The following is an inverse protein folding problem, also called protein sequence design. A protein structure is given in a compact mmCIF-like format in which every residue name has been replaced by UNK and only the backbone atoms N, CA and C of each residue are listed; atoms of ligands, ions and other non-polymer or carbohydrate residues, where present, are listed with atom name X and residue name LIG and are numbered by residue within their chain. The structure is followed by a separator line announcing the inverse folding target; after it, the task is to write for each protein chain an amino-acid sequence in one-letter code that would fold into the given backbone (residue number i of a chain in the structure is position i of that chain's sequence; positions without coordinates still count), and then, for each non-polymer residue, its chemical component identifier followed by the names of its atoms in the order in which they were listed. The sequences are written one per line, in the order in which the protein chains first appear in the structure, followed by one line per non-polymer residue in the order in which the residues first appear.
data_IF_714931243585
#
_entry.id   IF_714931243585
#
_cell.length_a   1.000
_cell.length_b   1.000
_cell.length_c   1.000
_cell.angle_alpha   90.00
_cell.angle_beta   90.00
_cell.angle_gamma   90.00
#
_symmetry.space_group_name_H-M   'P 1'
#
loop_
_entity.id
_entity.type
_entity.pdbx_description
1 polymer ?
#
# COMPACT_ATOMS: atom_id res chain seq x y z
N UNK A 1 -7.18 7.58 2.21
CA UNK A 1 -6.35 7.16 1.69
C UNK A 1 -6.04 6.06 0.76
N UNK A 2 -5.16 6.25 -0.23
CA UNK A 2 -4.53 5.00 -0.82
C UNK A 2 -3.08 5.04 -0.44
N UNK A 3 -2.66 3.95 -0.45
CA UNK A 3 -0.98 3.29 -0.11
C UNK A 3 -0.54 2.63 -1.03
N UNK A 4 0.72 2.96 -1.64
CA UNK A 4 1.53 1.74 -2.18
C UNK A 4 3.20 1.51 -2.13
N UNK A 5 3.84 0.71 -2.23
CA UNK A 5 4.93 0.57 -2.42
C UNK A 5 5.46 0.91 -3.35
N UNK A 6 6.98 1.90 -3.34
CA UNK A 6 8.03 2.52 -4.63
C UNK A 6 7.81 1.67 -5.66
N UNK A 7 8.13 0.50 -5.66
CA UNK A 7 8.22 -0.74 -6.75
C UNK A 7 6.90 -0.89 -7.33
N UNK A 8 5.29 -0.25 -6.79
CA UNK A 8 4.48 -0.46 -7.83
C UNK A 8 4.38 0.87 -8.98
N UNK A 9 4.94 2.56 -7.82
CA UNK A 9 5.05 3.44 -8.82
C UNK A 9 6.51 3.08 -9.64
N UNK A 10 7.57 2.54 -9.79
CA UNK A 10 8.57 2.25 -10.57
C UNK A 10 8.12 1.48 -11.58
N UNK A 11 7.44 0.23 -11.64
CA UNK A 11 6.58 -0.66 -12.49
C UNK A 11 5.44 0.22 -13.60
N UNK A 12 4.87 0.51 -12.79
CA UNK A 12 2.91 0.61 -13.52
C UNK A 12 2.91 2.30 -13.43
N UNK A 13 3.95 3.45 -13.04
CA UNK A 13 3.42 4.66 -12.90
C UNK A 13 2.08 5.07 -13.07
N UNK A 14 1.43 4.41 -11.98
CA UNK A 14 -0.12 4.97 -11.82
C UNK A 14 0.04 6.38 -11.65
N UNK A 15 -1.62 6.89 -11.35
CA UNK A 15 -1.90 8.34 -11.09
C UNK A 15 -2.44 8.42 -9.55
N UNK A 16 -3.10 7.09 -9.55
CA UNK A 16 -3.61 6.76 -7.91
C UNK A 16 -4.86 7.48 -7.70
N UNK A 17 -5.78 8.33 -8.56
CA UNK A 17 -6.41 9.21 -8.66
C UNK A 17 -7.81 8.99 -8.77
N UNK A 18 -8.99 9.18 -8.14
CA UNK A 18 -9.98 9.28 -8.90
C UNK A 18 -10.55 9.10 -9.59
N UNK A 19 -11.48 8.60 -10.25
CA UNK A 19 -11.92 8.14 -11.64
C UNK A 19 -13.29 8.60 -12.01
N UNK A 20 -14.50 8.58 -10.44
CA UNK A 20 -15.48 8.96 -10.83
C UNK A 20 -16.10 10.31 -10.59
N UNK A 21 -16.45 10.45 -11.22
CA UNK A 21 -17.43 12.15 -12.07
C UNK A 21 -17.51 12.72 -10.19
N UNK A 22 -16.99 13.72 -9.84
CA UNK A 22 -17.08 14.54 -8.69
C UNK A 22 -16.85 13.84 -7.55
N UNK A 23 -15.82 12.69 -7.77
CA UNK A 23 -15.13 12.32 -6.69
C UNK A 23 -14.06 12.66 -6.68
N UNK A 24 -13.43 12.43 -5.34
CA UNK A 24 -12.15 13.45 -4.77
C UNK A 24 -11.14 12.45 -4.92
N UNK A 25 -9.73 12.96 -5.00
CA UNK A 25 -8.88 12.26 -5.12
C UNK A 25 -8.09 11.82 -3.96
N UNK A 26 -7.97 10.76 -3.26
CA UNK A 26 -7.48 10.70 -2.08
C UNK A 26 -5.99 11.12 -1.73
N UNK A 27 -5.73 11.44 -0.59
CA UNK A 27 -4.69 11.23 -0.21
C UNK A 27 -3.37 10.41 -0.73
N UNK A 28 -2.51 10.29 -1.48
CA UNK A 28 -1.74 9.67 -2.17
C UNK A 28 -0.31 8.77 -1.27
N UNK A 29 -0.16 7.98 -0.52
CA UNK A 29 0.68 7.52 0.40
C UNK A 29 1.84 6.46 -0.56
N UNK A 30 3.17 6.78 -0.75
CA UNK A 30 4.25 5.74 -1.35
C UNK A 30 5.32 5.46 -0.19
N UNK A 31 5.40 4.65 -0.03
CA UNK A 31 6.15 3.36 1.04
C UNK A 31 7.91 3.67 -0.01
N UNK A 32 9.01 4.22 0.38
CA UNK A 32 10.18 4.61 -0.48
C UNK A 32 11.10 5.08 0.95
N UNK A 33 11.41 3.53 1.26
CA UNK A 33 12.29 3.90 2.69
C UNK A 33 13.89 4.84 1.84
N UNK A 34 13.97 4.73 0.75
CA UNK A 34 15.41 5.45 0.28
C UNK A 34 15.21 6.22 -0.96
N UNK A 35 13.97 7.06 -1.40
CA UNK A 35 13.17 7.96 -1.95
C UNK A 35 13.97 7.50 -3.67
N UNK A 36 13.35 6.73 -3.97
CA UNK A 36 13.95 5.80 -5.20
C UNK A 36 12.65 6.56 -6.45
N UNK A 37 11.28 6.81 -5.52
CA UNK A 37 10.32 7.44 -6.53
C UNK A 37 10.81 8.49 -7.59
N UNK A 38 10.62 8.49 -9.04
CA UNK A 38 10.79 9.36 -9.53
C UNK A 38 10.26 10.73 -9.65
N UNK A 39 11.18 11.41 -9.99
CA UNK A 39 10.44 13.30 -9.64
C UNK A 39 9.51 13.38 -10.90
N UNK A 40 9.00 12.57 -11.85
CA UNK A 40 8.23 12.60 -13.26
C UNK A 40 7.18 12.08 -12.86
N UNK A 41 7.40 11.05 -11.67
CA UNK A 41 6.23 9.93 -11.77
C UNK A 41 5.40 10.67 -11.76
N UNK A 42 3.88 9.52 -12.63
CA UNK A 42 2.39 10.37 -12.85
C UNK A 42 1.65 10.14 -10.90
N UNK A 43 1.87 9.79 -9.84
CA UNK A 43 1.22 10.10 -9.16
C UNK A 43 1.54 11.33 -8.78
N UNK A 44 2.83 11.87 -8.95
CA UNK A 44 3.26 13.37 -8.31
C UNK A 44 2.28 14.48 -9.38
N UNK A 45 1.35 14.39 -9.79
CA UNK A 45 0.67 15.54 -10.84
C UNK A 45 0.45 16.39 -9.92
N UNK A 46 0.06 16.47 -8.95
CA UNK A 46 -0.46 17.62 -8.12
C UNK A 46 0.09 17.48 -6.41
N UNK A 47 -0.02 18.41 -5.47
CA UNK A 47 0.69 17.84 -4.04
C UNK A 47 -0.13 17.56 -2.91
N UNK A 48 -1.39 16.52 -3.59
CA UNK A 48 -1.78 15.65 -2.68
C UNK A 48 -1.54 14.60 -2.38
N UNK A 49 0.04 14.34 -2.30
CA UNK A 49 0.96 13.01 -2.28
C UNK A 49 1.77 13.32 -0.69
N UNK A 50 2.30 11.80 -0.18
CA UNK A 50 3.21 11.91 0.89
C UNK A 50 3.48 10.59 0.27
N UNK A 51 5.16 11.10 0.49
CA UNK A 51 6.59 9.57 0.54
C UNK A 51 7.04 9.74 2.31
N UNK A 52 6.47 8.73 2.55
CA UNK A 52 7.23 7.81 3.63
C UNK A 52 8.31 7.36 3.51
N UNK A 53 9.69 7.55 4.10
CA UNK A 53 10.98 7.28 4.21
C UNK A 53 11.36 7.26 5.69
N UNK A 54 12.88 6.58 5.57
CA UNK A 54 13.86 6.36 6.34
C UNK A 54 14.54 7.17 6.85
N UNK A 55 15.08 7.65 7.61
CA UNK A 55 16.08 8.71 8.41
C UNK A 55 17.67 8.14 7.54
N UNK A 56 17.48 7.12 6.94
CA UNK A 56 19.05 6.77 5.95
C UNK A 56 18.45 6.62 4.63
N UNK A 57 17.42 8.13 3.53
CA UNK A 57 17.13 8.44 2.88
C UNK A 57 18.11 8.89 2.11
N UNK A 58 18.00 9.35 0.45
CA UNK A 58 18.97 10.33 -0.02
C UNK A 58 18.56 11.53 0.09
N UNK A 59 19.32 12.46 0.76
CA UNK A 59 19.12 14.00 1.29
C UNK A 59 18.85 14.89 -0.36
N UNK A 60 19.64 14.77 -1.32
CA UNK A 60 19.62 15.29 -2.37
C UNK A 60 18.05 15.37 -3.29
N UNK A 61 17.72 13.36 -3.01
CA UNK A 61 16.89 13.38 -3.18
C UNK A 61 15.19 13.96 -2.84
N UNK A 62 15.47 13.98 -1.67
CA UNK A 62 14.45 14.48 -0.64
C UNK A 62 14.55 16.15 -1.04
N UNK A 63 15.64 17.03 -0.87
CA UNK A 63 15.32 18.48 -1.85
C UNK A 63 14.33 18.74 -3.16
N UNK A 64 15.07 17.75 -3.53
CA UNK A 64 13.99 17.48 -4.92
C UNK A 64 12.34 17.59 -5.25
N UNK A 65 12.11 16.16 -4.12
CA UNK A 65 10.71 15.77 -4.34
C UNK A 65 9.68 16.48 -3.31
N UNK A 66 10.66 17.46 -1.84
CA UNK A 66 9.74 18.11 -1.04
C UNK A 66 8.75 19.30 -1.66
N UNK A 67 9.46 19.53 -3.04
CA UNK A 67 8.88 20.81 -4.17
C UNK A 67 7.44 20.15 -4.82
N UNK A 68 7.22 18.55 -4.33
CA UNK A 68 5.70 18.04 -5.07
C UNK A 68 5.15 17.24 -4.22
N UNK A 69 5.51 16.74 -3.05
CA UNK A 69 4.99 15.96 -2.07
C UNK A 69 5.47 16.24 -0.68
N UNK A 70 4.65 15.98 0.24
CA UNK A 70 4.71 16.10 1.59
C UNK A 70 5.94 14.56 1.83
N UNK A 71 6.78 15.28 2.74
CA UNK A 71 8.11 13.76 2.98
C UNK A 71 8.11 13.73 4.73
N UNK A 72 7.62 12.58 4.64
CA UNK A 72 7.31 12.00 6.38
C UNK A 72 8.62 10.82 6.70
N UNK A 73 9.93 11.41 7.27
CA UNK A 73 10.46 10.52 7.49
C UNK A 73 10.12 9.82 9.16
N UNK A 74 9.99 8.03 8.86
CA UNK A 74 9.08 7.47 10.02
C UNK A 74 10.18 5.92 9.98
N UNK A 75 10.88 6.18 10.88
CA UNK A 75 11.76 5.14 11.22
C UNK A 75 12.78 4.97 10.46
N UNK A 76 14.22 4.09 11.06
CA UNK A 76 16.13 4.64 10.94
C UNK A 76 16.38 3.84 9.60
N UNK A 77 15.59 2.48 9.40
CA UNK A 77 16.34 1.43 8.20
C UNK A 77 14.98 1.34 7.73
N UNK A 78 13.78 0.95 8.31
CA UNK A 78 12.33 0.29 7.58
C UNK A 78 11.66 1.30 8.22
N UNK A 79 10.46 1.69 7.26
CA UNK A 79 9.54 2.05 7.62
C UNK A 79 8.95 2.30 8.34
N UNK A 80 8.20 2.58 10.12
CA UNK A 80 7.17 2.43 10.73
C UNK A 80 5.96 2.61 10.53
N UNK A 81 5.69 1.64 9.87
CA UNK A 81 3.41 1.43 9.25
C UNK A 81 3.48 1.50 10.59
N UNK A 82 3.21 1.54 11.90
CA UNK A 82 2.54 2.00 13.19
C UNK A 82 2.34 3.39 13.56
N UNK A 83 3.75 3.84 13.26
CA UNK A 83 3.55 5.63 13.19
C UNK A 83 2.97 6.04 12.17
N UNK A 84 3.26 5.75 11.11
CA UNK A 84 1.93 5.65 9.77
C UNK A 84 0.75 5.90 9.98
N UNK A 85 0.09 4.98 10.25
CA UNK A 85 -1.20 4.74 10.84
C UNK A 85 -1.56 5.85 11.74
N UNK A 86 -1.09 6.04 12.71
CA UNK A 86 -0.66 7.37 14.47
C UNK A 86 -1.00 8.62 13.75
N UNK A 87 -0.11 8.75 12.62
CA UNK A 87 0.39 10.37 11.67
C UNK A 87 -1.01 10.39 10.94
N UNK A 88 -1.46 9.54 10.32
CA UNK A 88 -2.89 9.90 9.54
C UNK A 88 -3.61 9.72 10.38
N UNK A 89 -4.18 8.97 11.54
CA UNK A 89 -4.99 8.97 12.38
C UNK A 89 -5.30 10.79 13.09
N UNK A 90 -3.58 11.07 13.23
CA UNK A 90 -3.76 12.23 14.05
C UNK A 90 -3.91 13.68 13.04
N UNK A 91 -4.11 13.41 11.64
CA UNK A 91 -4.28 14.36 10.68
C UNK A 91 -6.04 14.04 10.22
N UNK A 92 -7.08 13.04 10.64
CA UNK A 92 -8.61 12.67 10.73
C UNK A 92 -8.80 12.14 9.93
N UNK A 93 -7.57 11.22 8.76
CA UNK A 93 -7.92 10.48 8.19
C UNK A 93 -8.17 9.05 8.48
N UNK A 94 -9.21 8.25 8.41
CA UNK A 94 -10.11 7.10 9.23
C UNK A 94 -10.45 6.13 8.30
N UNK A 95 -9.57 5.75 6.97
CA UNK A 95 -9.46 5.00 6.07
C UNK A 95 -8.26 5.29 5.20
N UNK A 96 -7.58 3.70 5.29
CA UNK A 96 -6.56 3.61 4.03
C UNK A 96 -6.67 2.36 3.75
N UNK A 97 -6.44 2.36 2.16
CA UNK A 97 -6.83 1.88 1.10
C UNK A 97 -5.79 1.13 0.98
N UNK A 98 -5.15 -0.25 0.72
CA UNK A 98 -3.51 -0.88 0.98
C UNK A 98 -3.76 -1.76 -0.31
N UNK A 99 -3.24 -1.14 -1.90
CA UNK A 99 -3.24 -1.98 -3.14
C UNK A 99 -2.14 -2.63 -3.43
N UNK A 100 -0.91 -2.04 -3.16
CA UNK A 100 0.39 -2.03 -3.68
C UNK A 100 1.58 -3.47 -2.91
N UNK A 101 1.78 -4.25 -3.34
CA UNK A 101 3.11 -5.01 -3.15
C UNK A 101 2.93 -5.59 -1.79
N UNK A 102 3.78 -7.34 -2.18
CA UNK A 102 3.60 -8.10 -1.59
C UNK A 102 4.31 -7.79 -0.29
N UNK A 103 5.23 -7.28 -0.06
CA UNK A 103 6.09 -6.70 1.03
C UNK A 103 5.34 -5.74 2.10
N UNK A 104 4.59 -5.27 0.91
CA UNK A 104 3.68 -3.86 1.99
C UNK A 104 2.49 -4.23 2.91
N UNK A 105 1.63 -5.55 1.47
CA UNK A 105 1.10 -6.83 2.03
C UNK A 105 1.11 -7.26 3.03
N UNK A 106 2.76 -7.81 3.51
CA UNK A 106 3.50 -8.84 4.33
C UNK A 106 3.07 -7.97 5.33
N UNK A 107 4.01 -6.51 5.51
CA UNK A 107 4.40 -5.79 6.80
C UNK A 107 2.46 -5.51 7.20
N UNK A 108 1.72 -5.17 6.37
CA UNK A 108 0.29 -4.55 7.26
C UNK A 108 0.10 -5.64 8.23
N UNK A 109 0.02 -7.15 7.11
CA UNK A 109 -0.65 -8.61 7.95
C UNK A 109 0.15 -8.41 8.98
N UNK A 110 1.44 -8.86 8.70
CA UNK A 110 2.23 -8.96 10.48
C UNK A 110 2.49 -8.35 11.44
N UNK A 111 2.29 -6.98 10.78
CA UNK A 111 2.19 -6.02 12.40
C UNK A 111 0.42 -6.47 12.79
N UNK A 112 -0.86 -6.84 12.14
CA UNK A 112 -1.94 -7.02 12.42
C UNK A 112 -2.32 -5.45 12.40
N UNK A 113 -2.28 -4.70 11.28
CA UNK A 113 -3.11 -3.84 10.86
C UNK A 113 -4.39 -3.83 9.58
N UNK A 114 -4.52 -4.97 9.16
CA UNK A 114 -5.22 -4.41 8.33
C UNK A 114 -6.95 -5.59 9.04
N UNK A 115 -7.85 -4.69 8.74
CA UNK A 115 -8.97 -4.52 9.28
C UNK A 115 -10.06 -5.64 8.39
N UNK A 116 -10.03 -5.41 6.98
CA UNK A 116 -10.37 -6.06 5.96
C UNK A 116 -9.27 -6.55 4.46
N UNK A 117 -10.31 -7.48 4.20
CA UNK A 117 -9.46 -7.93 3.31
C UNK A 117 -10.04 -7.71 1.63
N UNK A 118 -9.94 -7.38 0.67
CA UNK A 118 -10.81 -7.59 -0.68
C UNK A 118 -9.56 -8.28 -1.54
N UNK A 119 -10.07 -9.54 -1.94
CA UNK A 119 -9.38 -10.14 -3.01
C UNK A 119 -9.95 -10.44 -4.45
N UNK A 120 -9.20 -10.15 -5.02
CA UNK A 120 -10.00 -10.02 -7.31
C UNK A 120 -9.60 -11.14 -7.97
N UNK A 121 -10.42 -12.20 -8.08
CA UNK A 121 -10.30 -13.05 -8.88
C UNK A 121 -10.31 -13.47 -10.28
N UNK A 122 -10.17 -13.21 -11.08
CA UNK A 122 -10.25 -13.32 -12.71
C UNK A 122 -9.79 -14.84 -13.29
N UNK A 123 -10.83 -15.11 -13.78
CA UNK A 123 -10.95 -16.50 -14.61
C UNK A 123 -9.70 -16.81 -15.96
N UNK A 124 -8.57 -16.51 -15.56
CA UNK A 124 -7.98 -16.28 -16.31
C UNK A 124 -6.29 -16.58 -15.97
N UNK A 125 -5.76 -17.59 -16.95
CA UNK A 125 -4.59 -18.39 -16.73
C UNK A 125 -3.57 -17.35 -17.25
N UNK A 126 -2.24 -17.54 -16.58
CA UNK A 126 -1.26 -17.37 -16.91
C UNK A 126 -0.40 -17.70 -16.66
N UNK A 127 0.76 -18.50 -17.78
CA UNK A 127 2.04 -18.79 -17.72
C UNK A 127 3.27 -17.68 -16.87
N UNK A 128 4.26 -18.99 -16.66
CA UNK A 128 5.42 -18.56 -15.54
C UNK A 128 5.32 -18.01 -14.34
N UNK A 129 6.60 -17.89 -13.44
CA UNK A 129 6.07 -17.20 -12.49
C UNK A 129 5.57 -16.17 -12.13
N UNK A 130 4.60 -16.23 -11.01
CA UNK A 130 3.72 -15.33 -10.69
C UNK A 130 4.21 -14.51 -9.34
N UNK A 131 3.53 -12.89 -9.41
CA UNK A 131 3.77 -12.29 -8.28
C UNK A 131 3.36 -13.03 -6.96
N UNK A 132 3.44 -12.97 -6.06
CA UNK A 132 2.82 -13.40 -4.67
C UNK A 132 2.12 -12.08 -3.86
N UNK A 133 0.58 -12.70 -3.39
CA UNK A 133 0.47 -11.49 -3.26
C UNK A 133 0.72 -10.68 -1.79
N UNK A 134 1.47 -11.36 -0.70
CA UNK A 134 2.17 -11.66 0.42
C UNK A 134 3.84 -12.10 0.19
N UNK A 135 4.61 -11.16 0.52
CA UNK A 135 6.01 -11.69 0.21
C UNK A 135 6.94 -10.90 1.35
N UNK A 136 8.17 -11.96 2.24
CA UNK A 136 8.68 -11.18 3.01
C UNK A 136 8.98 -12.48 3.60
N UNK A 137 9.88 -12.04 5.45
CA UNK A 137 10.40 -12.75 6.05
C UNK A 137 8.86 -12.67 6.76
N UNK A 138 8.28 -13.79 7.17
CA UNK A 138 7.14 -14.23 7.47
C UNK A 138 6.65 -15.81 7.77
N UNK A 139 7.21 -16.69 8.07
CA UNK A 139 6.42 -18.05 8.39
C UNK A 139 5.42 -17.64 9.41
N UNK A 140 4.10 -17.41 9.67
CA UNK A 140 3.17 -18.08 10.22
C UNK A 140 3.89 -19.43 10.16
N UNK A 141 4.13 -20.04 10.89
CA UNK A 141 4.65 -21.42 10.56
C UNK A 141 3.42 -22.03 9.93
N UNK A 142 3.80 -23.10 8.45
CA UNK A 142 2.77 -23.30 7.97
C UNK A 142 1.43 -24.32 8.77
N UNK A 143 1.92 -24.39 9.77
CA UNK A 143 0.93 -25.24 10.97
C UNK A 143 0.06 -23.83 11.69
N UNK A 144 0.20 -22.93 11.83
CA UNK A 144 -0.29 -21.52 12.33
C UNK A 144 -0.88 -20.46 11.30
N UNK A 145 -1.01 -20.58 10.06
CA UNK A 145 -1.49 -19.23 9.23
C UNK A 145 -2.28 -18.31 9.79
N UNK A 146 -2.63 -17.23 9.68
CA UNK A 146 -3.66 -16.36 10.00
C UNK A 146 -4.66 -16.80 9.21
N UNK A 147 -5.52 -16.29 10.52
CA UNK A 147 -6.98 -17.24 10.26
C UNK A 147 -7.90 -16.12 9.58
N UNK A 148 -8.62 -16.39 8.37
CA UNK A 148 -9.54 -15.10 7.94
C UNK A 148 -10.98 -15.54 8.21
N UNK A 149 -11.64 -14.78 8.31
CA UNK A 149 -13.13 -15.22 8.71
C UNK A 149 -14.07 -14.67 6.88
N UNK A 150 -14.39 -15.22 6.21
CA UNK A 150 -15.10 -15.31 4.99
C UNK A 150 -16.36 -14.74 5.07
N UNK A 151 -16.65 -13.32 4.72
CA UNK A 151 -17.64 -12.24 5.09
C UNK A 151 -18.62 -12.98 3.71
N UNK A 152 -17.84 -12.65 2.72
CA UNK A 152 -18.48 -12.74 1.40
C UNK A 152 -17.69 -12.84 -0.56
N UNK A 153 -19.04 -13.08 -1.28
CA UNK A 153 -18.47 -13.33 -2.24
C UNK A 153 -18.80 -12.99 -3.23
N UNK A 154 -18.54 -12.05 -4.18
CA UNK A 154 -19.69 -11.34 -5.25
C UNK A 154 -19.09 -11.55 -6.39
N UNK A 155 -20.10 -11.83 -7.59
CA UNK A 155 -19.49 -12.08 -8.76
C UNK A 155 -19.23 -9.91 -9.44
N UNK A 156 -18.29 -9.91 -10.12
CA UNK A 156 -18.37 -8.04 -10.89
C UNK A 156 -17.92 -8.80 -11.48
N UNK A 157 -18.73 -8.92 -12.58
CA UNK A 157 -18.63 -8.55 -14.20
C UNK A 157 -18.01 -10.02 -14.63
N UNK A 158 -17.17 -10.24 -14.64
CA UNK A 158 -16.47 -11.64 -14.96
C UNK A 158 -15.33 -12.13 -14.00
N UNK A 159 -15.10 -11.21 -12.66
CA UNK A 159 -14.45 -11.55 -11.87
C UNK A 159 -15.11 -12.24 -10.33
N UNK A 160 -14.23 -12.15 -9.35
CA UNK A 160 -14.82 -12.55 -8.05
C UNK A 160 -14.20 -11.64 -7.06
N UNK A 161 -15.04 -11.00 -6.72
CA UNK A 161 -14.28 -10.48 -5.12
C UNK A 161 -14.76 -10.91 -3.97
N UNK A 162 -13.40 -11.96 -3.22
CA UNK A 162 -13.79 -12.29 -2.02
C UNK A 162 -13.59 -11.27 -0.64
N UNK A 163 -14.26 -10.92 -0.08
CA UNK A 163 -14.48 -10.07 1.18
C UNK A 163 -14.22 -11.22 2.34
N UNK A 164 -13.19 -10.70 3.56
CA UNK A 164 -12.93 -11.34 4.42
C UNK A 164 -11.99 -10.84 5.77
N UNK A 165 -12.42 -10.82 6.76
CA UNK A 165 -11.95 -9.89 8.07
C UNK A 165 -10.87 -11.07 8.37
N UNK A 166 -9.79 -10.54 9.69
CA UNK A 166 -8.95 -11.22 10.66
C UNK A 166 -10.18 -11.99 11.42
N UNK A 167 -9.79 -13.29 11.69
CA UNK A 167 -10.51 -14.57 12.86
C UNK A 167 -9.75 -13.19 14.41
N UNK A 168 -10.77 -12.73 14.97
CA UNK A 168 -10.16 -12.87 16.41
C UNK A 168 -9.16 -13.88 17.19
N UNK A 169 -8.35 -13.88 18.16
CA UNK A 169 -7.90 -14.43 18.64
C UNK A 169 -8.71 -15.13 19.34
#
# INVERSE_FOLDING_TARGET
CILVGVNTVLKDDPRLTSRIKGGRNPLRIILDSKLKTPEYARVLSDSNVVIVTTENHDKKKHEKLREKADIWVLGEHEIDIRRLIECLGEKGYTSLLVEGGGRVNASFLTQKLVDKYCFFFAPKIFLGEGVPVFSGKGVAKADQPPRLRLDDVKKIGEDLLLTAYPEEP
#
